data_IF_965554787850
#
_entry.id   IF_965554787850
#
_cell.length_a   1.000
_cell.length_b   1.000
_cell.length_c   1.000
_cell.angle_alpha   90.00
_cell.angle_beta   90.00
_cell.angle_gamma   90.00
#
_symmetry.space_group_name_H-M   'P 1'
#
loop_
_entity.id
_entity.type
_entity.pdbx_description
1 polymer ?
#
# COMPACT_ATOMS: atom_id res chain seq x y z
N UNK A 1 -6.38 36.03 -13.56
CA UNK A 1 -5.71 35.06 -13.33
C UNK A 1 -4.92 35.31 -11.77
N UNK A 2 -5.68 36.79 -10.90
CA UNK A 2 -5.38 36.56 -9.36
C UNK A 2 -5.70 35.75 -8.23
N UNK A 3 -6.66 35.33 -8.39
CA UNK A 3 -8.13 34.72 -7.59
C UNK A 3 -7.22 33.30 -7.23
N UNK A 4 -6.31 32.69 -8.57
CA UNK A 4 -5.75 30.92 -8.04
C UNK A 4 -4.45 31.19 -6.79
N UNK A 5 -3.84 32.19 -6.41
CA UNK A 5 -2.68 32.54 -5.65
C UNK A 5 -2.90 32.34 -4.34
N UNK A 6 -4.49 32.71 -4.00
CA UNK A 6 -4.46 32.75 -2.68
C UNK A 6 -4.91 31.16 -1.96
N UNK A 7 -5.16 30.08 -3.02
CA UNK A 7 -5.58 28.99 -2.08
C UNK A 7 -4.32 28.03 -1.79
N UNK A 8 -3.11 28.67 -2.05
CA UNK A 8 -2.20 28.30 -2.35
C UNK A 8 -1.26 27.97 -0.68
N UNK A 9 -1.94 29.00 0.76
CA UNK A 9 -1.20 28.62 1.74
C UNK A 9 -2.48 27.59 2.77
N UNK A 10 -3.95 27.52 2.14
CA UNK A 10 -4.55 26.47 2.86
C UNK A 10 -4.18 24.90 2.12
N UNK A 11 -3.45 24.68 0.88
CA UNK A 11 -3.06 23.19 0.33
C UNK A 11 -1.45 23.25 1.48
N UNK A 12 -1.00 24.11 1.76
CA UNK A 12 0.47 23.50 2.66
C UNK A 12 -0.39 23.26 3.98
N UNK A 13 -1.35 23.76 4.53
CA UNK A 13 -1.99 23.19 6.04
C UNK A 13 -2.72 21.98 5.69
N UNK A 14 -2.42 21.25 4.40
CA UNK A 14 -3.51 19.90 4.45
C UNK A 14 -1.74 18.86 4.56
N UNK A 15 -0.58 19.32 4.36
CA UNK A 15 0.54 18.59 4.05
C UNK A 15 0.79 17.79 5.19
N UNK A 16 0.80 16.26 5.22
CA UNK A 16 1.03 15.55 6.46
C UNK A 16 2.44 15.97 7.43
N UNK A 17 2.29 16.74 8.50
CA UNK A 17 3.37 16.89 9.65
C UNK A 17 3.80 15.58 9.42
N UNK A 18 5.14 15.46 9.76
CA UNK A 18 5.92 13.99 10.17
C UNK A 18 5.51 14.71 11.55
N UNK A 19 5.27 13.44 12.44
CA UNK A 19 4.41 13.52 13.42
C UNK A 19 6.02 12.75 14.36
N UNK A 20 6.51 13.84 14.90
CA UNK A 20 8.36 13.93 15.25
C UNK A 20 7.99 13.11 16.77
N UNK A 21 7.06 12.75 17.37
CA UNK A 21 6.68 11.76 18.14
C UNK A 21 7.57 10.51 18.51
N UNK A 22 7.99 10.15 17.07
CA UNK A 22 8.98 9.30 17.03
C UNK A 22 10.33 9.22 17.50
N UNK A 23 11.22 10.04 17.54
CA UNK A 23 12.50 10.28 17.58
C UNK A 23 13.11 10.11 19.19
N UNK A 24 12.25 10.34 20.19
CA UNK A 24 12.45 10.13 21.51
C UNK A 24 12.14 8.22 22.02
N UNK A 25 12.68 7.48 21.54
CA UNK A 25 12.82 6.27 22.37
C UNK A 25 13.00 6.32 23.82
N UNK A 26 11.51 5.74 24.59
CA UNK A 26 12.46 5.80 26.03
C UNK A 26 13.58 4.44 26.19
N UNK A 27 14.26 4.88 26.89
CA UNK A 27 15.62 3.80 27.37
C UNK A 27 14.81 2.93 27.59
N UNK A 28 15.24 1.84 26.94
CA UNK A 28 14.63 0.31 27.19
C UNK A 28 13.36 0.18 26.17
N UNK A 29 13.58 0.97 25.15
CA UNK A 29 12.10 0.65 24.28
C UNK A 29 12.08 -0.10 23.30
N UNK A 30 13.51 -0.06 22.87
CA UNK A 30 14.82 -1.10 21.81
C UNK A 30 13.77 -2.49 21.49
N UNK A 31 13.43 -3.45 22.41
CA UNK A 31 12.46 -4.90 22.52
C UNK A 31 11.49 -4.30 22.01
N UNK A 32 10.33 -3.53 22.32
CA UNK A 32 9.42 -3.48 21.66
C UNK A 32 9.08 -2.48 21.01
N UNK A 33 10.21 -1.70 20.14
CA UNK A 33 10.07 -1.22 18.82
C UNK A 33 10.02 -2.11 17.93
N UNK A 34 11.43 -2.82 18.28
CA UNK A 34 12.07 -4.14 17.54
C UNK A 34 10.27 -5.40 17.47
N UNK A 35 10.31 -5.72 18.10
CA UNK A 35 8.44 -6.14 18.53
C UNK A 35 7.38 -6.04 17.26
N UNK A 36 7.19 -4.30 17.47
CA UNK A 36 6.27 -3.63 16.70
C UNK A 36 7.16 -3.71 15.66
N UNK A 37 7.65 -2.98 15.04
CA UNK A 37 8.43 -3.80 14.01
C UNK A 37 8.38 -4.71 13.43
N UNK A 38 8.29 -6.10 13.69
CA UNK A 38 8.39 -7.06 13.10
C UNK A 38 6.68 -7.16 13.06
N UNK A 39 5.95 -7.33 13.89
CA UNK A 39 4.55 -7.06 13.31
C UNK A 39 4.17 -6.16 12.43
N UNK A 40 4.61 -4.86 11.98
CA UNK A 40 4.64 -3.98 10.99
C UNK A 40 4.72 -4.87 9.56
N UNK A 41 5.81 -5.36 9.49
CA UNK A 41 6.86 -6.76 8.65
C UNK A 41 6.10 -7.61 8.51
N UNK A 42 5.43 -8.61 9.29
CA UNK A 42 5.00 -9.62 9.23
C UNK A 42 3.29 -9.32 8.69
N UNK A 43 2.32 -8.10 9.20
CA UNK A 43 1.30 -7.92 9.06
C UNK A 43 1.71 -7.29 7.66
N UNK A 44 2.18 -6.32 6.97
CA UNK A 44 2.43 -5.58 6.03
C UNK A 44 3.17 -6.44 4.85
N UNK A 45 3.81 -7.10 4.84
CA UNK A 45 4.60 -7.91 4.45
C UNK A 45 4.61 -9.75 3.87
N UNK A 46 4.90 -10.40 4.89
CA UNK A 46 4.46 -11.81 4.52
C UNK A 46 3.04 -12.49 4.62
N UNK A 47 2.28 -11.90 5.77
CA UNK A 47 1.14 -12.14 5.74
C UNK A 47 -0.06 -11.94 4.52
N UNK A 48 0.42 -10.34 4.05
CA UNK A 48 -0.52 -9.62 2.83
C UNK A 48 0.20 -10.68 1.76
N UNK A 49 0.72 -11.15 0.98
CA UNK A 49 1.20 -11.65 0.46
C UNK A 49 0.98 -13.48 0.20
N UNK A 50 0.96 -14.11 1.41
CA UNK A 50 0.43 -15.25 1.86
C UNK A 50 -1.01 -15.26 1.04
N UNK A 51 -1.57 -14.34 2.10
CA UNK A 51 -3.58 -14.15 1.91
C UNK A 51 -3.61 -14.15 0.63
N UNK A 52 -3.12 -13.29 -0.06
CA UNK A 52 -3.55 -12.97 -1.67
C UNK A 52 -2.90 -14.20 -2.66
N UNK A 53 -1.86 -14.68 -1.95
CA UNK A 53 -1.60 -16.29 -2.57
C UNK A 53 -2.84 -17.41 -2.08
N UNK A 54 -3.24 -17.46 -1.22
CA UNK A 54 -4.33 -18.23 -1.31
C UNK A 54 -5.73 -17.66 -1.69
N UNK A 55 -6.02 -16.64 -2.44
CA UNK A 55 -7.22 -16.24 -3.01
C UNK A 55 -7.05 -16.70 -4.09
N UNK A 56 -5.79 -16.17 -4.96
CA UNK A 56 -5.23 -16.84 -5.74
C UNK A 56 -5.72 -18.30 -6.84
N UNK A 57 -4.98 -18.86 -5.80
CA UNK A 57 -5.32 -20.34 -5.51
C UNK A 57 -6.52 -20.97 -5.11
N UNK A 58 -7.54 -20.42 -5.01
CA UNK A 58 -8.97 -20.37 -4.34
C UNK A 58 -9.62 -20.38 -6.16
N UNK A 59 -9.17 -19.55 -6.46
CA UNK A 59 -9.88 -19.15 -7.78
C UNK A 59 -9.41 -20.00 -8.84
N UNK A 60 -8.14 -19.90 -9.25
CA UNK A 60 -7.87 -20.99 -9.54
C UNK A 60 -8.52 -22.54 -9.56
N UNK A 61 -9.09 -22.88 -8.29
CA UNK A 61 -9.90 -24.02 -7.94
C UNK A 61 -11.20 -24.18 -8.60
N UNK A 62 -11.79 -22.79 -8.53
CA UNK A 62 -13.21 -22.83 -8.72
C UNK A 62 -13.27 -22.32 -10.18
N UNK A 63 -12.18 -21.61 -10.87
CA UNK A 63 -11.93 -22.06 -12.24
C UNK A 63 -12.01 -23.46 -12.85
N UNK A 64 -11.28 -24.31 -12.35
CA UNK A 64 -11.62 -25.82 -12.78
C UNK A 64 -12.84 -26.65 -12.45
N UNK A 65 -13.49 -26.08 -11.21
CA UNK A 65 -14.94 -26.18 -11.52
C UNK A 65 -15.92 -25.84 -12.83
N UNK A 66 -15.32 -25.80 -13.48
CA UNK A 66 -16.25 -24.91 -14.64
C UNK A 66 -17.16 -24.02 -14.75
N UNK A 67 -17.80 -23.46 -13.67
CA UNK A 67 -19.31 -22.90 -13.50
C UNK A 67 -18.67 -21.33 -12.85
N UNK A 68 -17.56 -20.81 -12.50
CA UNK A 68 -16.82 -19.87 -12.51
C UNK A 68 -17.10 -18.54 -13.74
N UNK A 69 -17.45 -17.87 -13.62
CA UNK A 69 -17.16 -16.81 -14.94
C UNK A 69 -16.55 -16.49 -15.16
N UNK A 70 -14.83 -16.68 -16.25
CA UNK A 70 -13.69 -15.90 -16.36
C UNK A 70 -13.40 -14.83 -15.92
N UNK A 71 -14.71 -13.79 -16.35
CA UNK A 71 -14.58 -12.10 -16.19
C UNK A 71 -14.35 -12.31 -14.66
N UNK A 72 -14.85 -13.01 -13.33
CA UNK A 72 -14.89 -13.00 -12.11
C UNK A 72 -13.20 -12.96 -11.70
N UNK A 73 -12.61 -14.06 -12.26
CA UNK A 73 -10.88 -14.71 -12.03
C UNK A 73 -10.12 -13.69 -12.65
N UNK A 74 -10.44 -12.97 -13.91
CA UNK A 74 -9.73 -11.75 -14.35
C UNK A 74 -9.41 -10.72 -13.49
N UNK A 75 -10.88 -10.40 -12.29
CA UNK A 75 -11.13 -9.37 -11.89
C UNK A 75 -10.45 -9.48 -10.97
N UNK A 76 -10.07 -10.74 -9.66
CA UNK A 76 -9.33 -11.03 -8.82
C UNK A 76 -7.70 -10.95 -9.03
N UNK A 77 -7.22 -11.51 -10.26
CA UNK A 77 -6.06 -11.26 -10.88
C UNK A 77 -5.52 -10.21 -10.84
N UNK A 78 -6.07 -9.17 -11.39
CA UNK A 78 -5.92 -7.64 -11.31
C UNK A 78 -5.93 -7.10 -9.97
N UNK A 79 -6.62 -7.37 -9.28
CA UNK A 79 -7.25 -6.73 -8.00
C UNK A 79 -5.87 -7.18 -7.25
N UNK A 80 -5.20 -8.39 -7.13
CA UNK A 80 -4.12 -8.85 -6.60
C UNK A 80 -2.91 -7.70 -7.40
N UNK A 81 -2.21 -7.93 -8.51
CA UNK A 81 -1.59 -7.06 -9.29
C UNK A 81 -1.64 -6.27 -8.49
N UNK A 82 -2.66 -4.84 -8.44
CA UNK A 82 -3.09 -3.62 -7.96
C UNK A 82 -2.03 -3.38 -6.82
N UNK A 83 -2.93 -4.57 -5.32
CA UNK A 83 -2.19 -4.33 -4.10
C UNK A 83 -1.21 -4.51 -3.63
N UNK A 84 -0.04 -5.04 -4.45
CA UNK A 84 1.22 -5.47 -4.39
C UNK A 84 1.75 -5.00 -5.66
N UNK A 85 1.30 -4.09 -6.69
CA UNK A 85 2.34 -3.50 -7.09
C UNK A 85 1.73 -1.80 -7.25
N UNK A 86 0.87 -1.33 -6.40
CA UNK A 86 0.86 -0.42 -5.90
C UNK A 86 2.14 0.81 -5.78
N UNK A 87 3.17 0.03 -5.41
CA UNK A 87 4.25 1.33 -4.74
C UNK A 87 5.18 1.17 -6.05
N UNK A 88 5.35 0.62 -6.27
CA UNK A 88 5.83 0.45 -8.35
C UNK A 88 4.76 1.34 -9.37
N UNK A 89 3.55 1.48 -9.22
CA UNK A 89 2.86 2.16 -10.15
C UNK A 89 2.91 3.67 -9.72
N UNK A 90 3.18 3.86 -8.11
CA UNK A 90 3.07 5.37 -7.14
C UNK A 90 4.63 6.18 -7.89
N UNK A 91 5.20 5.15 -7.85
CA UNK A 91 7.17 5.70 -7.75
C UNK A 91 7.52 5.97 -9.32
N UNK A 92 6.52 4.82 -10.31
CA UNK A 92 6.42 5.67 -11.89
C UNK A 92 5.92 6.82 -11.63
N UNK A 93 4.74 6.96 -11.72
CA UNK A 93 3.54 8.05 -11.75
C UNK A 93 4.50 9.21 -11.04
N UNK A 94 5.40 8.91 -9.86
CA UNK A 94 6.04 10.29 -9.42
C UNK A 94 6.92 10.26 -10.25
N UNK A 95 7.96 9.84 -10.98
CA UNK A 95 8.89 9.84 -11.32
C UNK A 95 8.78 10.69 -12.74
N UNK A 96 7.46 10.37 -13.32
CA UNK A 96 7.12 11.13 -14.77
C UNK A 96 6.46 12.13 -14.40
N UNK A 97 6.14 12.82 -13.11
CA UNK A 97 5.68 14.58 -12.83
C UNK A 97 6.40 14.78 -12.11
N UNK A 98 7.90 14.43 -11.56
CA UNK A 98 9.04 15.28 -11.61
C UNK A 98 10.11 15.65 -12.52
N UNK A 99 9.68 14.67 -13.61
CA UNK A 99 10.16 15.26 -15.08
C UNK A 99 11.25 14.65 -15.00
N UNK A 100 11.73 13.30 -14.94
CA UNK A 100 12.67 12.32 -15.56
C UNK A 100 12.09 11.95 -17.15
#
# INVERSE_FOLDING_TARGET
>A
MLRLTRLLPIALLMSPTAAFAQAADPQGSGPIVAALGWLQGTLLGNVATAVAVMAVAAVGFMMLTGRLNWRFGATVIIGVFILFGAASIVAGIQGAAAGA
#
